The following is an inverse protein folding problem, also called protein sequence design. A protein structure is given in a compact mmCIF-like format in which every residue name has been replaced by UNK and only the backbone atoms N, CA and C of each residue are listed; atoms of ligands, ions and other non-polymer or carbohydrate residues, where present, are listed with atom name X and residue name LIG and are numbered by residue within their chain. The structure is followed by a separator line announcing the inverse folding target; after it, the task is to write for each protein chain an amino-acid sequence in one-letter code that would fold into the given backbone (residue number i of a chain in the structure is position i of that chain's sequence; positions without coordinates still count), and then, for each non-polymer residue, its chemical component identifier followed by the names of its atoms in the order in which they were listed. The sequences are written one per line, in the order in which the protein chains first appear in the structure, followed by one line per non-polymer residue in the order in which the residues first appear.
data_IF_161904490787
#
_entry.id   IF_161904490787
#
_cell.length_a   1.000
_cell.length_b   1.000
_cell.length_c   1.000
_cell.angle_alpha   90.00
_cell.angle_beta   90.00
_cell.angle_gamma   90.00
#
_symmetry.space_group_name_H-M   'P 1'
#
loop_
_entity.id
_entity.type
_entity.pdbx_description
1 polymer ?
#
# COMPACT_ATOMS: atom_id res chain seq x y z
N UNK A 1 14.79 1.30 16.56
CA UNK A 1 14.89 1.71 15.10
C UNK A 1 16.18 1.41 14.28
N UNK A 2 16.14 0.75 13.28
CA UNK A 2 17.47 -0.21 13.10
C UNK A 2 17.78 1.42 12.10
N UNK A 3 19.32 1.41 11.25
CA UNK A 3 20.07 2.27 10.71
C UNK A 3 19.60 2.49 9.52
N UNK A 4 19.06 1.63 9.00
CA UNK A 4 18.51 1.32 7.78
C UNK A 4 16.95 1.97 7.57
N UNK A 5 16.33 1.80 8.56
CA UNK A 5 15.03 2.69 9.02
C UNK A 5 15.07 3.72 9.04
N UNK A 6 15.80 4.15 10.23
CA UNK A 6 16.73 6.27 10.13
C UNK A 6 16.88 6.73 8.60
N UNK A 7 17.64 6.10 8.36
CA UNK A 7 18.55 6.13 6.82
C UNK A 7 16.87 6.61 5.85
N UNK A 8 16.08 5.68 5.98
CA UNK A 8 14.91 5.73 5.18
C UNK A 8 14.45 7.14 5.32
N UNK A 9 13.71 7.00 6.88
CA UNK A 9 12.90 8.40 6.91
C UNK A 9 13.40 9.50 7.26
N UNK A 10 14.87 10.01 7.21
CA UNK A 10 15.58 10.91 6.84
C UNK A 10 15.88 11.19 5.25
N UNK A 11 15.77 10.42 4.78
CA UNK A 11 16.36 10.78 2.79
C UNK A 11 15.23 9.93 2.39
N UNK A 12 14.70 9.15 2.59
CA UNK A 12 13.55 8.35 1.85
C UNK A 12 12.25 8.23 2.10
N UNK A 13 11.58 8.83 3.24
CA UNK A 13 10.51 8.40 3.72
C UNK A 13 9.24 9.33 2.43
N UNK A 14 9.88 10.35 1.56
CA UNK A 14 8.56 10.72 0.72
C UNK A 14 9.07 10.34 -0.50
N UNK A 15 8.63 9.96 -1.57
CA UNK A 15 8.52 8.92 -3.16
C UNK A 15 7.64 9.03 -3.96
N UNK A 16 6.99 10.21 -3.79
CA UNK A 16 5.68 10.88 -4.96
C UNK A 16 6.42 11.43 -6.27
N UNK A 17 7.38 12.32 -5.99
CA UNK A 17 8.15 12.72 -7.32
C UNK A 17 8.76 11.71 -8.25
N UNK A 18 8.53 12.01 -9.78
CA UNK A 18 9.65 10.41 -10.08
C UNK A 18 11.32 11.12 -9.40
N UNK A 19 11.77 12.08 -9.65
CA UNK A 19 13.04 12.12 -8.73
C UNK A 19 13.26 11.44 -7.38
N UNK A 20 12.07 12.34 -6.25
CA UNK A 20 12.69 11.26 -5.49
C UNK A 20 12.16 9.33 -5.38
N UNK A 21 11.51 9.43 -6.38
CA UNK A 21 11.80 7.78 -7.13
C UNK A 21 12.76 7.33 -7.55
N UNK A 22 13.26 8.24 -8.38
CA UNK A 22 14.47 7.84 -9.01
C UNK A 22 15.63 7.14 -7.65
N UNK A 23 15.89 8.64 -6.77
CA UNK A 23 17.11 8.64 -5.57
C UNK A 23 16.57 7.52 -4.61
N UNK A 24 15.69 7.00 -4.93
CA UNK A 24 15.14 5.51 -3.37
C UNK A 24 15.38 4.06 -4.30
N UNK A 25 15.17 4.25 -6.25
CA UNK A 25 15.68 3.14 -7.07
C UNK A 25 17.12 2.70 -6.66
N UNK A 26 18.33 3.94 -6.56
CA UNK A 26 18.93 3.80 -6.62
C UNK A 26 19.76 3.04 -4.99
N UNK A 27 19.39 4.24 -4.33
CA UNK A 27 19.54 3.89 -2.86
C UNK A 27 19.25 1.61 -2.98
N UNK A 28 17.99 1.35 -3.31
CA UNK A 28 17.92 0.05 -2.76
C UNK A 28 18.37 -0.88 -3.62
N UNK A 29 19.34 -0.50 -4.90
CA UNK A 29 20.24 -0.97 -5.56
C UNK A 29 21.40 -0.91 -4.94
N UNK A 30 22.10 -0.15 -4.45
CA UNK A 30 23.02 -0.17 -3.60
C UNK A 30 22.91 -0.93 -2.55
N UNK A 31 22.14 -0.91 -1.61
CA UNK A 31 21.28 -1.69 -0.52
C UNK A 31 21.77 -2.86 -0.82
N UNK A 32 21.07 -3.59 -1.89
CA UNK A 32 20.75 -5.14 -2.70
C UNK A 32 22.30 -5.19 -2.78
N UNK A 33 22.72 -4.46 -3.90
CA UNK A 33 24.44 -5.25 -4.44
C UNK A 33 25.14 -5.50 -2.66
N UNK A 34 25.24 -4.27 -1.53
CA UNK A 34 26.17 -4.44 -0.46
C UNK A 34 25.38 -6.15 0.40
N UNK A 35 24.57 -6.40 -0.01
CA UNK A 35 24.13 -7.46 0.66
C UNK A 35 23.72 -8.65 -0.15
N UNK A 36 24.77 -8.72 -1.53
CA UNK A 36 25.18 -10.06 -2.72
C UNK A 36 23.87 -9.98 -3.20
N UNK A 37 23.24 -9.04 -3.54
CA UNK A 37 21.98 -9.22 -4.35
C UNK A 37 22.29 -8.84 -5.62
N UNK A 38 21.75 -8.63 -6.87
CA UNK A 38 21.43 -8.79 -7.82
C UNK A 38 20.10 -7.52 -8.11
N UNK A 39 20.13 -6.41 -8.47
CA UNK A 39 18.90 -5.68 -8.49
C UNK A 39 18.74 -4.89 -10.02
N UNK A 40 17.64 -5.22 -10.31
CA UNK A 40 17.36 -4.91 -11.74
C UNK A 40 16.05 -3.87 -11.67
N UNK A 41 15.57 -2.71 -12.89
CA UNK A 41 14.78 -1.75 -12.75
C UNK A 41 14.20 -2.68 -13.42
N UNK A 42 13.07 -2.83 -13.80
CA UNK A 42 12.06 -3.39 -14.49
C UNK A 42 10.92 -2.20 -15.30
N UNK A 43 11.33 -1.54 -16.33
CA UNK A 43 10.27 -0.68 -16.76
C UNK A 43 8.45 -1.59 -17.22
N UNK A 44 7.93 -0.90 -16.59
CA UNK A 44 6.28 -1.40 -16.86
C UNK A 44 5.37 -0.44 -18.07
N UNK A 45 4.27 -0.62 -18.28
CA UNK A 45 3.06 0.56 -18.62
C UNK A 45 3.24 2.02 -17.47
N UNK A 46 2.78 2.96 -18.33
CA UNK A 46 2.69 4.34 -17.15
C UNK A 46 4.09 4.95 -17.30
N UNK A 47 5.23 4.35 -17.45
CA UNK A 47 6.92 4.16 -17.37
C UNK A 47 7.35 3.84 -15.90
N UNK A 48 6.28 3.00 -15.36
CA UNK A 48 6.55 2.45 -14.10
C UNK A 48 7.86 1.88 -13.96
N UNK A 49 8.40 1.96 -12.97
CA UNK A 49 10.04 1.46 -12.85
C UNK A 49 9.92 0.30 -11.52
N UNK A 50 9.24 -0.42 -11.60
CA UNK A 50 9.32 -1.57 -10.19
C UNK A 50 11.04 -2.15 -10.08
N UNK A 51 11.21 -2.43 -8.72
CA UNK A 51 13.23 -2.60 -8.48
C UNK A 51 12.84 -4.39 -8.47
N UNK A 52 13.56 -5.20 -8.86
CA UNK A 52 13.40 -6.37 -8.85
C UNK A 52 14.39 -6.71 -8.31
N UNK A 53 14.87 -7.79 -6.76
CA UNK A 53 16.23 -7.94 -6.79
C UNK A 53 16.13 -9.50 -6.17
N UNK A 54 17.23 -10.49 -6.92
CA UNK A 54 17.15 -11.65 -7.03
C UNK A 54 16.13 -12.19 -8.14
N UNK A 55 15.55 -13.49 -8.47
CA UNK A 55 14.80 -14.31 -9.55
C UNK A 55 13.85 -14.53 -8.91
N UNK A 56 12.53 -13.78 -9.50
CA UNK A 56 11.59 -14.38 -9.27
C UNK A 56 10.66 -15.32 -10.07
N UNK A 57 10.91 -15.66 -11.13
CA UNK A 57 10.80 -17.08 -11.84
C UNK A 57 11.33 -18.74 -11.24
N UNK A 58 12.17 -18.07 -10.24
CA UNK A 58 12.33 -19.58 -9.79
C UNK A 58 12.58 -19.42 -8.50
N UNK A 59 12.10 -18.15 -7.52
CA UNK A 59 12.14 -18.11 -5.96
C UNK A 59 10.83 -19.18 -5.56
N UNK A 60 10.95 -19.41 -4.60
CA UNK A 60 10.03 -20.34 -3.27
C UNK A 60 8.91 -19.44 -3.24
N UNK A 61 9.44 -18.09 -2.74
CA UNK A 61 8.39 -16.23 -2.07
C UNK A 61 9.03 -15.58 -2.60
N UNK A 62 7.71 -14.72 -3.21
CA UNK A 62 8.44 -13.45 -3.22
C UNK A 62 7.60 -12.36 -2.48
N UNK A 63 8.59 -11.26 -2.09
CA UNK A 63 8.66 -10.85 -0.64
C UNK A 63 8.37 -9.04 -1.94
N UNK A 64 6.73 -8.48 -1.81
CA UNK A 64 6.84 -7.31 -2.14
C UNK A 64 6.04 -6.23 -1.05
N UNK A 65 6.70 -5.35 -1.41
CA UNK A 65 5.67 -3.42 -0.89
C UNK A 65 5.80 -2.82 -2.19
N UNK A 66 5.03 -1.46 -2.19
CA UNK A 66 5.16 -0.69 -3.20
C UNK A 66 5.87 0.73 -2.43
N UNK A 67 6.85 1.06 -3.57
CA UNK A 67 7.31 2.12 -2.66
C UNK A 67 7.04 3.66 -3.10
N UNK A 68 6.07 3.50 -3.76
CA UNK A 68 5.42 5.21 -3.86
C UNK A 68 4.61 5.70 -3.14
N UNK A 69 5.00 6.86 -2.94
CA UNK A 69 3.72 7.14 -1.90
C UNK A 69 2.85 8.20 -1.95
N UNK A 70 1.55 8.32 -1.50
CA UNK A 70 0.53 8.87 -1.91
C UNK A 70 0.26 10.57 -1.97
N UNK A 71 -0.96 11.14 -2.30
CA UNK A 71 -0.89 12.54 -2.33
C UNK A 71 -1.41 12.53 -0.50
N UNK A 72 -1.28 13.75 -0.15
CA UNK A 72 -1.63 13.89 1.34
C UNK A 72 -3.52 14.48 1.45
N UNK A 73 -4.23 13.53 1.89
CA UNK A 73 -5.71 13.94 2.39
C UNK A 73 -6.31 14.35 3.59
N UNK A 74 -7.45 15.25 3.21
CA UNK A 74 -7.90 15.57 4.71
C UNK A 74 -8.70 14.89 5.73
N UNK A 75 -8.84 13.46 4.98
CA UNK A 75 -9.90 12.19 5.50
C UNK A 75 -8.69 11.14 5.11
N UNK A 76 -8.88 10.28 6.15
CA UNK A 76 -8.27 8.41 5.80
C UNK A 76 -8.50 8.08 4.68
N UNK A 77 -7.62 7.49 3.68
CA UNK A 77 -8.51 6.07 3.11
C UNK A 77 -8.54 5.04 4.50
N UNK A 78 -9.74 4.55 5.06
CA UNK A 78 -10.52 3.85 6.00
C UNK A 78 -10.69 2.74 5.31
N UNK A 79 -9.60 1.27 6.15
CA UNK A 79 -9.74 -0.23 5.34
C UNK A 79 -9.93 -0.82 6.96
N UNK A 80 -10.96 -1.62 6.54
CA UNK A 80 -11.76 -2.07 7.57
C UNK A 80 -11.57 -4.33 6.59
N UNK A 81 -10.57 -4.61 6.45
CA UNK A 81 -10.51 -5.98 5.97
C UNK A 81 -12.12 -6.86 5.85
N UNK A 82 -12.00 -7.07 7.19
CA UNK A 82 -13.39 -8.22 7.59
C UNK A 82 -14.79 -7.72 7.72
N UNK A 83 -14.96 -6.23 7.07
CA UNK A 83 -16.11 -5.62 7.50
C UNK A 83 -15.94 -4.68 6.42
N UNK A 84 -16.68 -5.34 4.97
CA UNK A 84 -17.08 -4.72 4.23
C UNK A 84 -18.01 -3.41 3.86
N UNK A 85 -18.83 -4.03 4.79
CA UNK A 85 -19.82 -3.18 4.72
C UNK A 85 -19.29 -1.53 5.47
N UNK A 86 -18.45 -1.95 6.39
CA UNK A 86 -17.97 -0.65 6.92
C UNK A 86 -17.49 0.34 6.08
N UNK A 87 -16.44 -0.41 5.48
CA UNK A 87 -15.62 -0.13 4.12
C UNK A 87 -15.92 0.81 3.15
N UNK A 88 -17.86 0.12 2.98
CA UNK A 88 -18.69 0.86 2.05
C UNK A 88 -19.11 1.87 1.82
N UNK A 89 -19.77 2.02 3.41
CA UNK A 89 -20.36 2.93 3.59
C UNK A 89 -19.30 4.06 3.84
N UNK A 90 -18.25 4.32 4.89
CA UNK A 90 -17.28 4.85 4.53
C UNK A 90 -16.69 5.50 3.38
N UNK A 91 -16.69 4.56 2.23
CA UNK A 91 -16.40 5.08 0.74
C UNK A 91 -17.53 6.06 0.33
N UNK A 92 -18.80 5.33 0.27
CA UNK A 92 -20.06 6.04 -0.19
C UNK A 92 -20.15 7.94 0.54
N UNK A 93 -19.83 7.50 1.87
CA UNK A 93 -19.50 9.27 2.70
C UNK A 93 -18.75 9.82 2.10
N UNK A 94 -17.38 9.43 1.61
CA UNK A 94 -16.82 10.02 0.83
C UNK A 94 -17.15 10.50 -0.79
N UNK A 95 -18.10 9.86 -1.01
CA UNK A 95 -18.47 10.45 -2.17
C UNK A 95 -19.52 11.73 -2.08
N UNK A 96 -20.71 11.07 -1.21
CA UNK A 96 -21.87 12.26 -0.76
C UNK A 96 -21.22 13.59 -0.28
N UNK A 97 -19.77 13.48 0.49
CA UNK A 97 -18.99 14.53 1.47
C UNK A 97 -18.35 15.69 -0.02
N UNK A 98 -18.36 14.74 -1.43
CA UNK A 98 -17.78 15.45 -2.44
C UNK A 98 -18.87 16.35 -3.33
N UNK A 99 -19.68 15.67 -3.32
CA UNK A 99 -20.93 16.48 -4.03
C UNK A 99 -21.60 17.33 -3.30
N UNK A 100 -21.33 17.35 -1.62
CA UNK A 100 -22.37 18.56 -1.01
C UNK A 100 -20.99 19.49 -0.49
N UNK A 101 -19.67 19.10 -0.88
CA UNK A 101 -18.81 20.46 -0.85
C UNK A 101 -18.96 20.80 -2.53
N UNK A 102 -18.69 20.36 -3.35
CA UNK A 102 -18.84 20.34 -4.85
C UNK A 102 -20.42 21.73 -4.62
N UNK A 103 -21.74 21.43 -4.09
CA UNK A 103 -22.77 22.34 -3.83
C UNK A 103 -22.73 23.78 -3.27
N UNK A 104 -21.96 22.86 -2.39
CA UNK A 104 -21.75 24.32 -1.10
C UNK A 104 -20.91 25.40 -1.93
N UNK A 105 -19.35 25.23 -2.21
CA UNK A 105 -18.84 25.63 -2.77
C UNK A 105 -19.83 26.29 -4.79
N UNK A 106 -20.52 26.01 -4.73
CA UNK A 106 -21.55 27.02 -6.31
C UNK A 106 -22.12 27.79 -5.30
N UNK A 107 -22.66 27.79 -4.68
CA UNK A 107 -23.59 29.00 -3.74
C UNK A 107 -23.29 30.27 -3.94
N UNK A 108 -22.16 30.53 -3.75
CA UNK A 108 -21.15 31.95 -3.86
C UNK A 108 -21.47 32.63 -5.59
N UNK A 109 -21.27 31.32 -6.33
CA UNK A 109 -21.35 31.82 -7.77
C UNK A 109 -23.07 32.43 -7.79
N UNK A 110 -23.16 31.50 -8.03
CA UNK A 110 -24.90 31.15 -7.65
C UNK A 110 -25.63 32.72 -7.67
N UNK A 111 -25.38 33.54 -6.06
CA UNK A 111 -25.60 34.03 -5.51
C UNK A 111 -24.97 35.39 -6.91
N UNK A 112 -23.58 35.30 -7.17
CA UNK A 112 -23.27 36.34 -8.23
C UNK A 112 -23.93 36.88 -9.86
N UNK A 113 -24.07 35.34 -9.94
CA UNK A 113 -24.87 35.24 -10.93
C UNK A 113 -26.17 36.28 -11.23
N UNK A 114 -26.94 35.25 -10.02
CA UNK A 114 -28.18 36.47 -9.69
C UNK A 114 -28.52 37.44 -9.81
N UNK A 115 -27.27 38.21 -9.37
CA UNK A 115 -26.86 39.83 -9.34
C UNK A 115 -27.05 39.99 -11.08
N UNK A 116 -26.82 39.67 -11.63
CA UNK A 116 -26.09 39.76 -13.77
C UNK A 116 -27.50 39.81 -14.11
N UNK A 117 -28.81 39.49 -13.61
CA UNK A 117 -30.15 38.72 -14.23
C UNK A 117 -30.13 38.33 -15.26
N UNK A 118 -29.23 36.85 -15.13
CA UNK A 118 -29.52 35.55 -15.77
C UNK A 118 -30.79 34.97 -15.28
N UNK A 119 -31.58 34.52 -16.51
CA UNK A 119 -32.53 33.57 -15.97
C UNK A 119 -31.88 32.09 -14.81
N UNK A 120 -33.12 31.58 -14.39
CA UNK A 120 -32.91 30.52 -13.51
C UNK A 120 -32.03 29.27 -14.08
N UNK A 121 -32.84 29.04 -15.20
CA UNK A 121 -31.66 27.55 -15.79
C UNK A 121 -30.62 28.01 -15.86
N UNK A 122 -30.11 29.28 -16.79
CA UNK A 122 -28.46 29.52 -17.10
C UNK A 122 -27.85 29.29 -15.72
N UNK A 123 -27.95 29.84 -14.32
CA UNK A 123 -27.77 29.54 -13.09
C UNK A 123 -27.76 28.51 -12.79
N UNK A 124 -28.76 27.72 -13.18
CA UNK A 124 -28.83 26.21 -12.56
C UNK A 124 -27.51 25.24 -13.06
N UNK A 125 -27.59 25.42 -14.93
CA UNK A 125 -26.62 24.90 -15.34
C UNK A 125 -25.27 25.26 -14.99
N UNK A 126 -25.20 26.62 -14.83
CA UNK A 126 -23.81 27.19 -14.62
C UNK A 126 -23.24 26.03 -13.67
N UNK A 127 -24.14 26.12 -12.49
CA UNK A 127 -23.88 25.79 -10.74
C UNK A 127 -23.68 24.25 -11.12
N UNK A 128 -24.64 23.63 -11.55
CA UNK A 128 -24.35 22.36 -11.59
C UNK A 128 -23.08 21.63 -12.46
N UNK A 129 -22.87 22.35 -13.47
CA UNK A 129 -21.22 22.19 -14.32
C UNK A 129 -19.96 22.36 -13.46
N UNK A 130 -20.54 23.29 -12.93
CA UNK A 130 -19.33 23.95 -11.82
C UNK A 130 -18.81 22.59 -10.48
N UNK A 131 -20.46 22.70 -10.37
CA UNK A 131 -20.00 21.63 -9.02
C UNK A 131 -19.32 20.59 -9.68
N UNK A 132 -19.58 19.78 -10.21
CA UNK A 132 -18.80 18.62 -10.93
C UNK A 132 -17.49 18.83 -11.67
N UNK A 133 -17.02 20.21 -11.78
CA UNK A 133 -16.03 20.30 -11.94
C UNK A 133 -14.80 20.57 -10.75
N UNK A 134 -15.99 20.99 -9.59
CA UNK A 134 -15.41 20.57 -7.93
C UNK A 134 -14.85 19.56 -7.89
N UNK A 135 -15.87 18.58 -8.04
CA UNK A 135 -16.02 17.44 -7.82
C UNK A 135 -15.00 16.57 -8.41
N UNK A 136 -14.55 16.76 -9.65
CA UNK A 136 -13.34 15.91 -10.64
C UNK A 136 -11.58 16.77 -9.66
N UNK A 137 -11.45 18.38 -9.52
CA UNK A 137 -10.21 18.61 -8.99
C UNK A 137 -10.47 17.92 -7.69
N UNK A 138 -11.62 17.66 -6.55
CA UNK A 138 -11.60 16.94 -5.78
C UNK A 138 -10.61 15.28 -5.79
N UNK A 139 -10.93 14.62 -6.68
CA UNK A 139 -10.85 13.36 -7.13
C UNK A 139 -9.64 13.59 -7.87
N UNK A 140 -9.07 14.18 -8.60
CA UNK A 140 -7.97 14.61 -9.08
C UNK A 140 -6.75 14.82 -8.27
N UNK A 141 -7.40 16.09 -6.88
CA UNK A 141 -6.32 15.81 -5.98
C UNK A 141 -5.63 14.88 -4.97
N UNK A 142 -6.95 14.00 -4.46
CA UNK A 142 -6.48 12.91 -4.12
C UNK A 142 -5.49 11.96 -4.87
N UNK A 143 -5.35 11.83 -6.16
CA UNK A 143 -4.27 11.17 -6.80
C UNK A 143 -3.25 12.36 -7.00
N UNK A 144 -3.13 13.22 -7.39
CA UNK A 144 -2.09 13.85 -8.18
C UNK A 144 -2.03 15.39 -7.29
N UNK A 145 -2.70 15.34 -5.85
CA UNK A 145 -2.08 16.47 -5.35
C UNK A 145 -1.27 16.44 -4.64
N UNK A 146 -0.10 17.46 -3.40
CA UNK A 146 0.32 17.71 -2.99
C UNK A 146 0.99 16.57 -1.88
N UNK A 147 2.17 15.96 -1.92
CA UNK A 147 2.33 14.86 -1.16
C UNK A 147 2.58 14.64 0.09
N UNK A 148 1.52 13.46 0.72
CA UNK A 148 2.04 13.52 2.00
C UNK A 148 3.25 13.29 2.24
N UNK A 149 3.85 14.00 3.51
CA UNK A 149 5.11 14.01 4.10
C UNK A 149 5.32 13.17 5.33
N UNK A 150 4.17 12.37 5.75
CA UNK A 150 3.88 11.61 6.69
C UNK A 150 3.19 9.83 6.19
N UNK A 151 4.40 8.85 6.29
CA UNK A 151 3.79 7.55 5.36
C UNK A 151 4.44 6.84 5.88
N UNK A 152 4.45 6.89 7.52
CA UNK A 152 5.12 5.60 8.11
C UNK A 152 4.76 4.31 7.65
N UNK A 153 3.02 4.38 8.18
CA UNK A 153 2.82 2.93 7.56
C UNK A 153 3.01 2.87 5.95
N UNK A 154 2.34 3.87 5.35
CA UNK A 154 1.93 3.56 3.71
C UNK A 154 2.95 3.93 3.19
N UNK A 155 3.47 3.41 2.40
CA UNK A 155 4.23 2.30 3.01
C UNK A 155 5.53 2.10 2.89
N UNK A 156 6.58 3.25 4.12
CA UNK A 156 7.87 3.17 4.64
C UNK A 156 7.88 1.96 5.17
N UNK A 157 6.54 1.33 5.99
CA UNK A 157 7.18 0.19 6.99
C UNK A 157 7.09 -0.91 6.17
N UNK A 158 6.69 -0.90 4.98
CA UNK A 158 6.60 -2.43 3.97
C UNK A 158 7.75 -2.23 3.47
N UNK A 159 8.58 -0.89 3.15
CA UNK A 159 9.30 -1.05 2.43
C UNK A 159 10.82 -1.47 3.16
N UNK A 160 11.01 -0.94 4.55
CA UNK A 160 11.59 -0.81 5.23
C UNK A 160 11.98 -2.68 5.83
N UNK A 161 10.38 -3.08 6.16
CA UNK A 161 10.50 -4.51 6.18
C UNK A 161 11.78 -5.55 4.90
N UNK A 162 11.10 -5.08 3.89
CA UNK A 162 11.82 -5.71 2.69
C UNK A 162 12.95 -5.40 2.65
N UNK A 163 13.59 -4.58 3.26
CA UNK A 163 14.89 -4.03 2.91
C UNK A 163 15.64 -5.01 4.42
N UNK A 164 15.14 -4.88 5.87
CA UNK A 164 15.82 -5.54 6.81
C UNK A 164 15.20 -7.57 6.61
N UNK A 165 14.54 -7.30 5.89
CA UNK A 165 14.28 -9.34 5.27
C UNK A 165 15.46 -9.47 4.83
N UNK A 166 15.89 -8.32 3.69
CA UNK A 166 17.29 -8.67 2.81
C UNK A 166 18.01 -8.25 3.38
N UNK A 167 18.35 -7.84 4.07
CA UNK A 167 19.66 -7.77 5.23
C UNK A 167 20.30 -8.82 5.91
N UNK A 168 19.14 -9.55 6.60
CA UNK A 168 19.05 -10.74 7.39
C UNK A 168 19.07 -12.17 7.11
N UNK A 169 18.91 -12.65 5.72
CA UNK A 169 18.92 -13.81 5.10
C UNK A 169 19.79 -14.48 4.96
N UNK A 170 19.87 -15.43 5.28
CA UNK A 170 20.99 -16.42 4.84
C UNK A 170 21.37 -16.25 3.69
N UNK A 171 22.92 -16.73 3.70
CA UNK A 171 23.30 -16.27 2.20
C UNK A 171 23.20 -17.71 1.13
N UNK A 172 23.12 -19.00 1.76
CA UNK A 172 22.18 -19.97 1.07
C UNK A 172 20.76 -20.20 0.41
N UNK A 173 20.37 -19.51 1.61
CA UNK A 173 18.59 -19.01 1.30
C UNK A 173 18.51 -18.19 0.25
N UNK A 174 19.09 -17.18 -0.20
CA UNK A 174 19.41 -15.98 -1.11
C UNK A 174 18.73 -16.22 -2.80
N UNK A 175 18.74 -17.46 -3.01
CA UNK A 175 18.43 -17.98 -4.54
C UNK A 175 17.11 -18.37 -4.17
N UNK A 176 16.64 -18.44 -3.02
CA UNK A 176 14.99 -19.39 -2.79
C UNK A 176 14.33 -18.04 -2.50
N UNK A 177 14.87 -16.86 -2.70
CA UNK A 177 13.47 -15.65 -2.64
C UNK A 177 14.00 -14.73 -3.65
N UNK A 178 13.15 -13.88 -4.08
CA UNK A 178 12.87 -12.63 -4.65
C UNK A 178 12.43 -11.54 -3.49
N UNK A 179 12.98 -10.10 -3.96
CA UNK A 179 11.92 -9.08 -3.50
C UNK A 179 11.24 -7.82 -4.93
N UNK A 180 10.39 -7.46 -4.75
CA UNK A 180 9.98 -6.38 -5.77
C UNK A 180 9.59 -4.99 -4.90
N UNK A 181 9.84 -4.39 -5.02
CA UNK A 181 9.21 -2.95 -4.96
C UNK A 181 8.37 -2.55 -6.23
N UNK A 182 7.13 -2.25 -5.87
CA UNK A 182 6.46 -1.86 -6.72
C UNK A 182 6.35 -0.35 -6.97
N UNK A 183 5.85 -0.10 -8.23
CA UNK A 183 6.20 1.62 -8.18
C UNK A 183 4.64 1.87 -8.64
N UNK A 184 4.00 3.06 -8.53
CA UNK A 184 2.42 3.50 -8.88
C UNK A 184 1.65 2.66 -7.90
N UNK A 185 1.80 2.32 -7.04
CA UNK A 185 0.65 1.22 -6.20
C UNK A 185 -0.45 2.30 -6.24
N UNK A 186 -0.32 3.68 -5.63
CA UNK A 186 -1.07 4.56 -5.51
C UNK A 186 -1.90 5.28 -6.62
N UNK A 187 -1.19 4.79 -7.69
CA UNK A 187 -2.25 5.19 -9.01
C UNK A 187 -2.87 4.12 -9.74
N UNK A 188 -3.37 3.24 -8.64
CA UNK A 188 -4.46 2.14 -9.32
C UNK A 188 -3.35 0.50 -9.32
N UNK A 189 -2.75 0.75 -8.40
CA UNK A 189 -1.91 -0.81 -8.61
C UNK A 189 -0.95 -1.03 -9.90
N UNK A 190 -0.37 0.01 -10.55
CA UNK A 190 0.27 -0.12 -12.08
C UNK A 190 1.42 -1.18 -11.89
N UNK A 191 2.44 -0.78 -11.04
CA UNK A 191 3.33 -1.40 -11.24
C UNK A 191 3.14 -2.85 -10.79
N UNK A 192 2.70 -3.64 -9.98
CA UNK A 192 2.61 -4.69 -9.62
C UNK A 192 1.72 -5.44 -11.16
N UNK A 193 0.43 -4.62 -11.63
CA UNK A 193 -0.25 -5.40 -12.43
C UNK A 193 0.89 -5.60 -13.74
N UNK A 194 1.75 -4.47 -14.46
CA UNK A 194 2.66 -4.57 -15.50
C UNK A 194 3.42 -5.63 -15.22
N UNK A 195 4.30 -6.01 -13.79
CA UNK A 195 5.07 -6.86 -13.75
C UNK A 195 4.44 -8.36 -13.92
N UNK A 196 3.36 -8.93 -12.96
CA UNK A 196 2.37 -9.79 -13.26
C UNK A 196 1.80 -10.47 -14.62
N UNK A 197 1.65 -9.07 -15.51
CA UNK A 197 1.54 -8.95 -16.63
C UNK A 197 2.96 -9.85 -17.49
N UNK A 198 4.13 -9.73 -17.03
CA UNK A 198 5.34 -10.11 -17.62
C UNK A 198 6.09 -11.45 -17.00
N UNK A 199 6.00 -11.68 -16.04
CA UNK A 199 6.09 -12.53 -15.48
C UNK A 199 4.50 -13.74 -14.84
N UNK A 200 4.21 -14.15 -16.35
CA UNK A 200 3.02 -15.06 -15.93
C UNK A 200 2.79 -16.33 -15.47
N UNK A 201 4.37 -16.88 -15.43
CA UNK A 201 4.62 -17.88 -13.83
C UNK A 201 4.12 -17.41 -12.70
N UNK A 202 4.97 -16.61 -12.54
CA UNK A 202 4.86 -16.01 -10.80
C UNK A 202 3.63 -15.51 -10.80
N UNK A 203 2.55 -15.08 -11.44
CA UNK A 203 1.11 -14.54 -11.39
C UNK A 203 0.70 -15.55 -11.36
N UNK A 204 0.84 -16.98 -11.44
CA UNK A 204 -0.32 -18.07 -11.49
C UNK A 204 0.31 -19.16 -10.43
N UNK A 205 1.23 -19.19 -10.04
CA UNK A 205 1.85 -19.98 -9.10
C UNK A 205 2.71 -19.93 -8.25
N UNK A 206 3.70 -19.00 -7.89
CA UNK A 206 4.31 -18.30 -7.11
C UNK A 206 3.97 -17.62 -5.74
N UNK A 207 4.21 -18.18 -4.41
CA UNK A 207 3.85 -17.19 -3.14
C UNK A 207 4.35 -15.64 -3.42
N UNK A 208 3.01 -14.98 -3.04
CA UNK A 208 3.52 -13.30 -3.04
C UNK A 208 3.32 -12.94 -1.42
N UNK A 209 3.76 -12.46 -0.82
CA UNK A 209 3.87 -11.78 0.40
C UNK A 209 3.84 -10.28 0.13
N UNK A 210 2.89 -9.61 0.21
CA UNK A 210 2.87 -7.98 -0.26
C UNK A 210 2.88 -7.57 1.39
N UNK A 211 3.71 -6.98 1.95
CA UNK A 211 3.92 -5.92 2.93
C UNK A 211 3.59 -4.81 2.53
N UNK A 212 2.32 -4.76 3.08
CA UNK A 212 1.91 -2.83 3.24
C UNK A 212 1.27 -2.66 4.61
N UNK A 213 1.15 -1.45 4.55
CA UNK A 213 0.77 -0.95 5.69
C UNK A 213 1.02 -1.78 7.36
N UNK A 214 2.37 -2.09 7.10
CA UNK A 214 2.91 -3.15 8.27
C UNK A 214 3.33 -2.60 9.85
N UNK A 215 3.39 -1.34 9.94
CA UNK A 215 3.37 -0.61 11.18
C UNK A 215 2.68 -0.45 12.72
N UNK A 216 1.28 0.19 12.00
CA UNK A 216 0.42 0.77 12.93
C UNK A 216 -0.60 -0.06 13.03
N UNK A 217 -0.72 -0.80 14.02
CA UNK A 217 -1.65 -1.65 14.83
C UNK A 217 -0.70 -3.22 15.67
N UNK A 218 -1.49 -3.75 16.51
CA UNK A 218 -1.02 -4.93 17.45
C UNK A 218 -1.53 -6.06 16.68
N UNK A 219 -2.75 -6.45 15.89
CA UNK A 219 -2.95 -7.62 14.66
C UNK A 219 -2.18 -7.70 13.60
N UNK A 220 -1.19 -8.66 13.37
CA UNK A 220 -0.66 -8.96 12.19
C UNK A 220 -1.19 -9.96 11.59
N UNK A 221 -2.04 -9.06 9.96
CA UNK A 221 -3.03 -9.59 9.38
C UNK A 221 -2.35 -9.92 8.39
N UNK A 222 -3.02 -11.19 7.68
CA UNK A 222 -2.46 -11.92 6.69
C UNK A 222 -4.26 -12.33 5.50
N UNK A 223 -4.11 -11.63 4.59
CA UNK A 223 -5.13 -11.39 3.97
C UNK A 223 -4.90 -12.84 2.81
N UNK A 224 -5.61 -13.76 2.58
CA UNK A 224 -5.88 -15.14 1.62
C UNK A 224 -6.80 -14.87 0.89
N UNK A 225 -6.66 -15.00 -0.34
CA UNK A 225 -7.76 -15.71 -1.07
C UNK A 225 -7.88 -17.07 -1.72
N UNK A 226 -9.03 -17.09 -1.83
CA UNK A 226 -9.28 -18.95 -2.45
C UNK A 226 -8.16 -19.63 -2.61
N UNK A 227 -7.22 -19.47 -3.37
CA UNK A 227 -6.22 -20.06 -4.42
C UNK A 227 -4.93 -19.86 -3.06
N UNK A 228 -5.14 -19.50 -1.68
CA UNK A 228 -4.11 -19.14 -0.90
C UNK A 228 -4.24 -19.69 0.63
N UNK A 229 -5.47 -20.25 0.46
CA UNK A 229 -6.01 -20.95 1.96
C UNK A 229 -5.17 -22.19 2.09
N UNK A 230 -4.47 -22.62 1.15
CA UNK A 230 -3.44 -24.18 1.71
C UNK A 230 -2.51 -23.22 2.57
N UNK A 231 -2.04 -22.29 2.19
CA UNK A 231 -0.63 -22.01 2.97
C UNK A 231 -1.44 -21.12 4.11
N UNK A 232 -2.24 -21.32 4.85
CA UNK A 232 -2.95 -20.96 6.57
C UNK A 232 -2.20 -21.31 7.43
N UNK A 233 -1.63 -22.84 7.65
CA UNK A 233 -1.04 -23.69 8.31
C UNK A 233 0.38 -22.97 8.55
N UNK A 234 1.00 -22.97 7.34
CA UNK A 234 2.71 -22.17 7.00
C UNK A 234 2.29 -21.42 7.84
N UNK A 235 1.78 -19.74 7.27
CA UNK A 235 1.93 -18.52 7.69
C UNK A 235 1.62 -18.61 9.51
N UNK A 236 0.46 -19.58 9.96
CA UNK A 236 0.29 -19.53 11.59
C UNK A 236 1.58 -19.79 12.20
N UNK A 237 2.32 -21.49 11.48
CA UNK A 237 3.63 -21.70 11.95
C UNK A 237 4.61 -20.38 12.08
N UNK A 238 5.27 -20.07 10.80
CA UNK A 238 6.00 -18.62 10.36
C UNK A 238 5.54 -18.11 11.12
N UNK A 239 4.37 -17.11 11.37
CA UNK A 239 4.21 -16.00 12.17
C UNK A 239 3.51 -16.51 13.29
N UNK A 240 3.99 -17.09 14.26
CA UNK A 240 2.86 -17.26 16.05
C UNK A 240 3.40 -15.57 16.58
N UNK A 241 1.88 -15.93 16.60
CA UNK A 241 1.41 -15.14 17.77
C UNK A 241 1.75 -15.05 19.53
N UNK A 242 2.65 -13.99 19.51
CA UNK A 242 3.36 -13.85 21.00
C UNK A 242 2.49 -12.66 21.76
N UNK A 243 3.17 -12.14 23.11
CA UNK A 243 2.46 -11.69 24.13
C UNK A 243 2.36 -9.84 23.06
N UNK A 244 2.69 -9.54 22.67
CA UNK A 244 2.95 -8.24 21.78
C UNK A 244 1.89 -8.37 20.09
N UNK A 245 1.91 -9.31 19.89
CA UNK A 245 1.42 -9.57 18.41
C UNK A 245 0.60 -10.72 18.52
N UNK A 246 -0.65 -10.37 18.00
CA UNK A 246 -1.81 -10.77 17.50
C UNK A 246 -1.78 -11.45 16.47
N UNK A 247 -1.96 -12.64 15.64
CA UNK A 247 -1.68 -13.26 14.34
C UNK A 247 -3.71 -13.71 13.67
N UNK A 248 -3.43 -13.12 12.58
CA UNK A 248 -4.62 -13.10 12.12
C UNK A 248 -4.78 -13.39 10.67
N UNK A 249 -4.55 -15.10 10.09
CA UNK A 249 -4.68 -15.57 9.13
C UNK A 249 -6.29 -15.81 8.69
N UNK A 250 -6.40 -15.11 7.58
CA UNK A 250 -8.19 -14.99 7.22
C UNK A 250 -8.40 -15.71 6.07
N UNK A 251 -8.69 -16.88 6.45
CA UNK A 251 -9.38 -17.67 5.10
C UNK A 251 -10.76 -17.41 4.94
N UNK A 252 -11.11 -16.33 5.07
CA UNK A 252 -12.89 -15.98 5.01
C UNK A 252 -12.69 -14.75 4.53
N UNK A 253 -13.89 -14.61 3.42
CA UNK A 253 -14.10 -13.23 2.91
C UNK A 253 -13.35 -11.92 3.31
N UNK A 254 -12.71 -11.14 3.17
CA UNK A 254 -11.78 -10.38 3.33
C UNK A 254 -11.54 -9.23 2.21
N UNK A 255 -12.00 -8.14 2.38
CA UNK A 255 -11.18 -7.00 0.85
C UNK A 255 -10.16 -5.76 1.66
N UNK A 256 -8.99 -5.97 0.85
CA UNK A 256 -7.39 -5.89 1.18
C UNK A 256 -6.95 -5.48 -0.31
N UNK A 257 -7.33 -4.17 -0.65
CA UNK A 257 -7.26 -3.49 -2.29
C UNK A 257 -5.84 -3.26 -2.18
N UNK A 258 -4.79 -3.96 -2.54
CA UNK A 258 -3.58 -3.69 -2.57
C UNK A 258 -3.19 -4.58 -3.45
N UNK A 259 -1.62 -4.66 -3.87
CA UNK A 259 -0.44 -5.40 -5.10
C UNK A 259 -0.46 -6.99 -5.06
N UNK A 260 -1.15 -7.46 -3.89
CA UNK A 260 -1.18 -8.85 -3.76
C UNK A 260 -2.54 -9.30 -4.86
N UNK A 261 -3.26 -8.33 -5.11
CA UNK A 261 -4.68 -9.18 -6.09
C UNK A 261 -4.43 -8.97 -7.18
N UNK A 262 -3.12 -8.58 -7.65
CA UNK A 262 -2.49 -8.62 -9.15
C UNK A 262 -2.35 -10.72 -8.93
N UNK A 263 -1.91 -10.93 -8.04
CA UNK A 263 -0.95 -12.80 -8.23
C UNK A 263 -2.33 -13.47 -7.66
N UNK A 264 -2.38 -14.28 -7.98
CA UNK A 264 -3.05 -15.78 -7.67
C UNK A 264 -2.90 -15.94 -6.71
N UNK A 265 -1.13 -16.21 -6.06
CA UNK A 265 -0.75 -16.83 -5.17
C UNK A 265 -0.70 -15.74 -4.28
N UNK A 266 -1.05 -14.51 -4.71
CA UNK A 266 -0.70 -13.11 -3.81
C UNK A 266 -1.40 -13.04 -2.38
N UNK A 267 -0.71 -12.88 -1.21
CA UNK A 267 -1.21 -12.68 0.43
C UNK A 267 -1.19 -11.23 0.94
N UNK A 268 -1.99 -10.43 1.07
CA UNK A 268 -1.93 -8.76 1.87
C UNK A 268 -1.52 -9.31 3.20
N UNK A 269 -0.02 -8.29 3.11
CA UNK A 269 -0.12 -8.63 4.73
C UNK A 269 0.35 -7.04 5.58
N UNK A 270 -0.43 -6.84 6.66
CA UNK A 270 -0.78 -5.74 6.95
C UNK A 270 -0.82 -5.82 8.84
N UNK A 271 -0.26 -4.73 9.52
CA UNK A 271 -0.50 -4.12 10.96
C UNK A 271 -2.16 -3.50 11.26
N UNK A 272 -2.96 -4.46 11.72
CA UNK A 272 -3.96 -3.46 12.00
C UNK A 272 -4.20 -3.33 13.50
N UNK A 273 -4.95 -1.85 14.25
CA UNK A 273 -5.53 -1.51 14.76
C UNK A 273 -6.99 -2.37 15.09
N UNK A 274 -7.37 -2.89 16.25
CA UNK A 274 -8.76 -3.75 16.91
C UNK A 274 -9.51 -2.44 17.50
N UNK A 275 -10.85 -2.28 17.17
CA UNK A 275 -12.16 -1.67 17.83
C UNK A 275 -12.20 -2.30 19.37
N UNK A 276 -12.91 -1.57 19.89
CA UNK A 276 -13.36 -2.64 21.44
C UNK A 276 -14.74 -3.74 21.10
N UNK A 277 -15.28 -3.09 19.82
CA UNK A 277 -16.13 -4.23 19.16
C UNK A 277 -15.78 -5.45 18.70
N UNK A 278 -14.07 -5.59 18.32
CA UNK A 278 -13.66 -5.98 17.41
C UNK A 278 -13.39 -6.05 16.26
N UNK A 279 -13.71 -4.90 15.31
CA UNK A 279 -13.68 -4.43 14.11
C UNK A 279 -12.11 -4.24 14.01
N UNK A 280 -11.20 -5.31 12.85
CA UNK A 280 -10.08 -4.41 12.43
C UNK A 280 -10.18 -3.79 11.58
N UNK A 281 -8.84 -2.55 11.92
CA UNK A 281 -8.62 -1.90 10.60
C UNK A 281 -7.97 -0.29 10.78
N UNK A 282 -7.57 0.75 10.13
CA UNK A 282 -6.25 1.35 9.49
C UNK A 282 -7.29 2.40 9.18
N UNK A 283 -6.88 3.40 9.88
CA UNK A 283 -7.63 5.20 9.88
C UNK A 283 -6.61 5.98 9.44
N UNK A 284 -5.36 5.96 9.57
CA UNK A 284 -4.31 7.39 9.09
C UNK A 284 -3.21 7.45 7.63
N UNK A 285 -3.55 6.34 7.03
CA UNK A 285 -3.17 6.27 5.82
C UNK A 285 -3.36 7.67 5.15
N UNK A 286 -2.99 7.94 4.16
CA UNK A 286 -3.11 8.84 3.44
C UNK A 286 -2.98 10.31 4.09
N UNK A 287 -2.78 10.81 5.42
CA UNK A 287 -3.36 11.78 5.75
C UNK A 287 -1.79 12.13 6.59
N UNK A 288 -1.84 13.46 6.68
CA UNK A 288 -0.38 13.40 8.22
C UNK A 288 -0.53 12.74 9.79
N UNK A 289 -1.59 12.31 9.35
CA UNK A 289 -1.10 11.22 10.68
C UNK A 289 -0.85 10.41 10.39
N UNK A 290 -0.19 9.61 9.62
CA UNK A 290 0.52 8.65 9.16
C UNK A 290 2.16 8.25 10.19
N UNK A 291 2.21 8.71 11.11
CA UNK A 291 3.23 9.03 11.71
C UNK A 291 3.91 7.66 12.61
N UNK A 292 2.99 6.67 12.77
CA UNK A 292 3.10 5.25 13.45
C UNK A 292 4.07 4.46 13.15
N UNK A 293 5.10 4.34 13.84
CA UNK A 293 6.36 3.55 13.01
C UNK A 293 6.77 2.36 14.16
N UNK A 294 6.42 1.17 14.38
CA UNK A 294 6.81 0.18 15.43
C UNK A 294 7.55 -0.43 14.78
N UNK A 295 9.20 -0.29 15.73
CA UNK A 295 9.98 -1.10 15.28
C UNK A 295 9.78 -2.93 15.73
N UNK A 296 9.09 -3.18 16.81
CA UNK A 296 8.84 -4.82 16.81
C UNK A 296 8.16 -5.48 15.88
N UNK A 297 6.96 -4.68 15.50
CA UNK A 297 6.07 -5.34 13.97
C UNK A 297 7.29 -5.27 12.88
N UNK A 298 8.34 -4.44 12.23
CA UNK A 298 9.14 -4.76 11.44
C UNK A 298 9.91 -6.39 11.42
N UNK A 299 10.54 -6.23 13.15
CA UNK A 299 11.04 -7.08 13.09
C UNK A 299 10.43 -8.74 13.62
N UNK A 300 8.92 -8.72 13.93
CA UNK A 300 7.94 -9.59 13.79
C UNK A 300 7.52 -10.20 12.34
N UNK A 301 7.67 -9.60 11.41
CA UNK A 301 7.80 -9.68 10.11
C UNK A 301 8.63 -9.84 9.37
N UNK A 302 10.21 -9.63 9.82
CA UNK A 302 11.37 -10.11 9.27
C UNK A 302 11.46 -11.43 9.60
N UNK A 303 11.49 -11.39 11.12
CA UNK A 303 11.56 -13.08 11.35
C UNK A 303 10.82 -13.88 11.27
N UNK A 304 9.79 -14.25 10.65
CA UNK A 304 8.50 -14.75 10.56
C UNK A 304 8.56 -14.97 8.59
N UNK A 305 8.79 -13.97 8.00
CA UNK A 305 9.45 -13.90 6.30
C UNK A 305 11.08 -15.00 5.92
N UNK A 306 11.47 -15.26 7.54
CA UNK A 306 13.05 -15.66 7.04
C UNK A 306 12.76 -17.61 7.52
N UNK A 307 11.78 -17.18 8.83
CA UNK A 307 11.31 -18.75 9.17
C UNK A 307 10.34 -19.39 8.23
N UNK A 308 9.52 -18.42 7.03
CA UNK A 308 8.53 -19.18 6.26
C UNK A 308 9.51 -19.95 5.08
N UNK A 309 10.49 -19.64 4.62
CA UNK A 309 11.40 -20.35 3.66
C UNK A 309 11.92 -21.29 3.90
N UNK A 310 12.30 -21.74 5.29
CA UNK A 310 12.29 -22.81 6.10
C UNK A 310 11.27 -23.47 6.18
N UNK A 311 10.21 -23.78 6.22
CA UNK A 311 8.90 -24.24 5.91
C UNK A 311 8.70 -24.44 4.59
N UNK A 312 8.53 -24.17 3.47
CA UNK A 312 8.14 -23.94 2.24
C UNK A 312 9.38 -24.55 1.36
#
# INVERSE_FOLDING_TARGET
MTNTAKEIFEKYQVRKSRKQRTDFIEYTKDFATRHGYEAKVEKGSFRTRNIVVGNPDTAKVIYTAHYDTCASMFFPNFIAPKNFLVYLVYQLAIVVGFFLAGAILTIPVSLILSLINLTTDVIFDISYNLMFVIVYVLLFLMMFGPANKHTANDNTSGVITLLEIMSALPTDKRNEVAFVFFDLEELGLIGSSSFASKHKNVKKNTLVLNFDCVSDGDTMFFALKRTTKKYKDVLEKAFASDTTHTVDVCDKFCFYPSDNACFKGGIGVSALNKTKSGILYMDKIHTPKDTVFTDSNIEFFKNGAIKLIDIL
#
